data_IF_043324213022
#
_entry.id   IF_043324213022
#
_cell.length_a   1.000
_cell.length_b   1.000
_cell.length_c   1.000
_cell.angle_alpha   90.00
_cell.angle_beta   90.00
_cell.angle_gamma   90.00
#
_symmetry.space_group_name_H-M   'P 1'
#
loop_
_entity.id
_entity.type
_entity.pdbx_description
1 polymer ?
#
# COMPACT_ATOMS: atom_id res chain seq x y z
N UNK A 1 1.52 14.84 3.78
CA UNK A 1 1.30 13.14 3.95
C UNK A 1 1.90 12.61 2.98
N UNK A 2 2.94 11.69 2.95
CA UNK A 2 3.24 10.46 1.82
C UNK A 2 3.00 9.25 1.90
N UNK A 3 2.05 8.67 1.47
CA UNK A 3 1.17 7.24 1.21
C UNK A 3 1.75 6.73 0.39
N UNK A 4 2.04 5.10 1.13
CA UNK A 4 2.70 3.95 -0.21
C UNK A 4 1.15 3.01 0.00
N UNK A 5 0.77 3.31 -1.71
CA UNK A 5 -0.39 2.05 -1.97
C UNK A 5 0.08 1.19 -2.64
N UNK A 6 -0.37 -0.20 -1.96
CA UNK A 6 0.40 -1.49 -2.25
C UNK A 6 -0.38 -2.42 -2.64
N UNK A 7 -0.38 -2.60 -4.14
CA UNK A 7 -0.78 -3.95 -4.29
C UNK A 7 -0.44 -5.40 -4.96
N UNK A 8 -1.07 -6.32 -5.52
CA UNK A 8 0.09 -7.72 -5.49
C UNK A 8 -0.30 -8.38 -6.80
N UNK A 9 -1.63 -7.71 -7.49
CA UNK A 9 -2.20 -7.87 -8.60
C UNK A 9 -3.25 -7.51 -9.40
N UNK A 10 -3.68 -7.87 -10.30
CA UNK A 10 -4.39 -7.38 -11.50
C UNK A 10 -5.72 -6.55 -10.41
N UNK A 11 -6.67 -7.38 -9.74
CA UNK A 11 -7.89 -6.84 -8.89
C UNK A 11 -7.35 -6.00 -7.94
N UNK A 12 -6.55 -5.87 -7.50
CA UNK A 12 -5.89 -4.94 -6.01
C UNK A 12 -5.32 -3.73 -6.92
N UNK A 13 -5.00 -3.62 -7.90
CA UNK A 13 -4.12 -2.45 -8.81
C UNK A 13 -5.60 -1.85 -9.40
N UNK A 14 -6.56 -2.33 -9.64
CA UNK A 14 -7.97 -1.53 -10.53
C UNK A 14 -8.00 -0.86 -9.38
N UNK A 15 -8.58 -1.56 -8.03
CA UNK A 15 -8.91 -1.01 -6.37
C UNK A 15 -8.14 0.04 -6.18
N UNK A 16 -6.90 -0.02 -6.61
CA UNK A 16 -5.64 1.27 -6.02
C UNK A 16 -6.45 2.24 -7.28
N UNK A 17 -6.69 2.09 -8.74
CA UNK A 17 -6.81 2.98 -9.53
C UNK A 17 -8.06 3.61 -9.23
N UNK A 18 -9.09 3.32 -8.42
CA UNK A 18 -10.37 3.30 -8.15
C UNK A 18 -10.39 4.51 -6.80
N UNK A 19 -9.36 4.05 -6.23
CA UNK A 19 -8.94 4.53 -4.94
C UNK A 19 -8.19 5.95 -4.98
N UNK A 20 -7.38 5.81 -5.96
CA UNK A 20 -6.42 6.64 -6.14
C UNK A 20 -6.88 8.39 -6.44
N UNK A 21 -7.89 8.75 -7.14
CA UNK A 21 -8.86 9.93 -7.01
C UNK A 21 -9.64 10.59 -5.83
N UNK A 22 -9.50 9.74 -4.86
CA UNK A 22 -9.88 10.33 -3.65
C UNK A 22 -8.59 10.87 -2.93
N UNK A 23 -7.39 10.64 -3.11
CA UNK A 23 -5.99 10.91 -2.04
C UNK A 23 -5.28 11.33 -2.99
N UNK A 24 -5.90 12.98 -3.97
CA UNK A 24 -4.79 14.18 -5.00
C UNK A 24 -4.62 14.83 -3.92
N UNK A 25 -4.90 15.06 -2.38
CA UNK A 25 -4.27 16.04 -1.46
C UNK A 25 -3.14 15.88 -0.95
N UNK A 26 -2.74 14.03 -1.31
CA UNK A 26 -1.26 13.52 -0.73
C UNK A 26 -0.53 13.04 -1.73
N UNK A 27 0.58 13.25 -1.11
CA UNK A 27 1.81 12.92 -2.17
C UNK A 27 1.26 11.22 -2.38
N UNK A 28 1.09 10.64 -2.88
CA UNK A 28 0.92 8.95 -3.51
C UNK A 28 1.49 8.47 -3.99
N UNK A 29 2.31 7.07 -3.93
CA UNK A 29 3.02 6.23 -4.70
C UNK A 29 2.32 5.29 -4.64
N UNK A 30 2.46 4.39 -5.60
CA UNK A 30 1.39 3.42 -6.29
C UNK A 30 2.69 2.07 -6.64
N UNK A 31 1.74 1.17 -5.90
CA UNK A 31 3.18 0.37 -5.93
C UNK A 31 2.26 -1.17 -6.55
N UNK A 32 3.07 -1.67 -7.87
CA UNK A 32 2.40 -2.78 -8.63
C UNK A 32 3.40 -3.81 -9.13
N UNK A 33 2.99 -5.08 -9.12
CA UNK A 33 4.16 -6.08 -9.78
C UNK A 33 4.30 -5.72 -11.25
N UNK A 34 5.35 -6.33 -12.20
CA UNK A 34 5.55 -6.03 -13.03
C UNK A 34 4.08 -6.73 -14.41
N UNK A 35 3.96 -6.13 -15.21
CA UNK A 35 2.86 -6.81 -16.87
C UNK A 35 1.65 -6.64 -15.86
N UNK A 36 1.00 -5.46 -15.11
CA UNK A 36 -0.44 -5.27 -14.93
C UNK A 36 -0.48 -4.23 -15.32
N UNK A 37 -2.11 -3.54 -15.74
CA UNK A 37 -2.41 -2.82 -16.87
C UNK A 37 -2.99 -1.59 -16.14
N UNK A 38 -2.65 -0.74 -16.55
CA UNK A 38 -3.15 0.55 -15.74
C UNK A 38 -3.15 1.77 -16.35
N UNK A 39 -3.59 3.08 -15.70
CA UNK A 39 -3.97 4.35 -16.25
C UNK A 39 -2.73 5.28 -15.26
N UNK A 40 -2.12 4.47 -14.48
CA UNK A 40 -1.26 5.81 -13.65
C UNK A 40 -0.37 6.31 -14.47
N UNK A 41 -0.24 7.25 -13.92
CA UNK A 41 0.81 8.25 -14.75
C UNK A 41 2.50 7.35 -14.66
N UNK A 42 2.23 6.73 -13.16
CA UNK A 42 3.51 6.21 -12.77
C UNK A 42 2.94 4.97 -11.98
N UNK A 43 3.90 3.96 -11.91
CA UNK A 43 3.66 2.66 -11.14
C UNK A 43 5.24 2.23 -10.96
N UNK A 44 5.15 2.09 -8.86
CA UNK A 44 6.72 1.86 -8.96
C UNK A 44 6.82 -0.16 -8.45
N UNK A 45 7.52 -0.07 -9.42
CA UNK A 45 7.12 -2.06 -9.60
C UNK A 45 8.10 -2.42 -8.69
N UNK A 46 8.14 -3.84 -7.98
CA UNK A 46 8.53 -4.58 -7.09
C UNK A 46 8.54 -5.83 -7.15
N UNK A 47 9.58 -6.62 -6.91
CA UNK A 47 9.56 -8.13 -6.69
C UNK A 47 9.12 -8.88 -5.67
N UNK A 48 8.99 -8.04 -4.41
CA UNK A 48 8.61 -8.86 -3.22
C UNK A 48 8.06 -8.14 -2.37
N UNK A 49 7.12 -8.21 -1.25
CA UNK A 49 6.59 -7.46 -0.61
C UNK A 49 7.30 -6.55 0.33
N UNK A 50 8.64 -7.28 0.50
CA UNK A 50 9.54 -6.86 1.29
C UNK A 50 10.42 -5.39 0.78
N UNK A 51 10.53 -5.42 -0.77
CA UNK A 51 11.14 -4.81 -0.88
C UNK A 51 10.62 -3.65 -0.95
N UNK A 52 9.00 -3.64 -0.87
CA UNK A 52 8.04 -2.44 -0.40
C UNK A 52 8.28 -2.02 0.75
N UNK A 53 7.73 -2.88 2.03
CA UNK A 53 7.15 -2.67 3.07
C UNK A 53 8.48 -2.12 3.68
N UNK A 54 9.54 -2.69 3.95
CA UNK A 54 11.30 -2.55 4.74
C UNK A 54 11.33 -0.81 4.10
N UNK A 55 11.62 -0.15 3.03
CA UNK A 55 11.63 1.37 2.98
C UNK A 55 10.61 1.64 3.22
N UNK A 56 9.16 1.54 2.84
CA UNK A 56 8.53 2.30 3.12
C UNK A 56 7.76 2.90 4.44
N UNK A 57 8.49 1.61 5.35
CA UNK A 57 8.26 1.46 6.78
C UNK A 57 9.38 3.06 7.81
N UNK A 58 9.98 3.56 6.90
CA UNK A 58 11.53 4.64 7.53
C UNK A 58 10.81 5.92 6.23
N UNK A 59 10.27 5.82 5.39
CA UNK A 59 10.04 6.78 4.42
C UNK A 59 8.60 7.51 4.11
N UNK A 60 7.63 7.18 4.57
CA UNK A 60 6.17 7.27 4.50
C UNK A 60 5.51 7.45 5.71
N UNK A 61 4.76 8.36 5.64
CA UNK A 61 3.75 8.66 6.90
C UNK A 61 2.45 7.63 7.25
N UNK A 62 1.85 7.00 5.97
CA UNK A 62 1.04 5.74 5.75
C UNK A 62 1.04 5.10 4.76
N UNK A 63 1.20 3.82 5.02
CA UNK A 63 0.87 2.79 4.05
C UNK A 63 -0.68 1.90 4.38
N UNK A 64 -1.04 1.93 3.49
CA UNK A 64 -2.82 1.56 2.26
C UNK A 64 -1.92 0.24 1.46
N UNK A 65 -2.71 -0.82 2.32
CA UNK A 65 -2.16 -2.06 1.53
C UNK A 65 -4.11 -2.48 0.83
N UNK A 66 -4.07 -3.26 -0.44
CA UNK A 66 -5.18 -3.91 -0.78
C UNK A 66 -4.72 -5.23 -1.22
N UNK A 67 -4.79 -5.81 -0.13
CA UNK A 67 -4.38 -7.46 0.03
C UNK A 67 -4.82 -7.93 0.75
N UNK A 68 -4.45 -9.46 1.20
CA UNK A 68 -5.14 -10.22 2.25
C UNK A 68 -4.12 -9.77 3.52
N UNK A 69 -5.11 -9.58 4.64
CA UNK A 69 -4.68 -8.99 6.07
C UNK A 69 -4.10 -9.37 6.38
N UNK A 70 -3.79 -10.92 6.62
CA UNK A 70 -2.92 -11.99 7.09
C UNK A 70 -1.61 -12.14 6.27
N UNK A 71 -1.28 -11.32 5.26
CA UNK A 71 -0.08 -10.85 4.94
C UNK A 71 0.65 -9.90 5.52
N UNK A 72 -0.54 -9.22 5.32
CA UNK A 72 -0.20 -7.54 6.10
C UNK A 72 0.89 -7.90 7.35
N UNK A 73 -0.35 -8.32 8.43
CA UNK A 73 0.24 -8.28 9.56
C UNK A 73 1.30 -8.97 9.71
N UNK A 74 1.67 -10.01 9.06
CA UNK A 74 3.43 -10.95 9.23
C UNK A 74 4.18 -10.41 8.89
N UNK A 75 3.66 -9.86 7.60
CA UNK A 75 5.40 -8.68 7.65
C UNK A 75 5.86 -7.53 8.08
N UNK A 76 4.44 -6.73 8.77
CA UNK A 76 5.06 -5.60 9.31
C UNK A 76 5.31 -5.72 10.60
N UNK A 77 4.43 -7.04 11.50
CA UNK A 77 5.25 -6.98 12.99
C UNK A 77 6.66 -7.54 13.11
N UNK A 78 7.48 -7.90 12.34
CA UNK A 78 9.09 -7.34 12.02
C UNK A 78 9.84 -6.26 12.10
N UNK A 79 8.47 -5.57 11.57
CA UNK A 79 8.91 -3.81 11.76
C UNK A 79 8.80 -3.10 12.74
N UNK A 80 7.83 -3.42 13.52
CA UNK A 80 7.40 -2.10 14.20
C UNK A 80 8.52 -1.81 14.92
N UNK A 81 8.41 -0.42 15.39
CA UNK A 81 9.78 -0.30 16.21
C UNK A 81 9.23 1.10 17.71
N UNK A 82 8.55 1.77 16.85
CA UNK A 82 7.83 3.04 17.74
C UNK A 82 6.45 3.08 17.33
N UNK A 83 5.40 3.56 18.05
CA UNK A 83 4.23 3.81 17.82
C UNK A 83 4.22 5.52 17.34
N UNK A 84 5.22 6.45 18.11
CA UNK A 84 5.37 7.68 17.61
C UNK A 84 5.52 8.05 16.50
N UNK A 85 6.46 7.11 15.58
CA UNK A 85 7.02 7.14 14.46
C UNK A 85 7.40 5.80 13.14
N UNK A 86 6.37 5.11 14.20
CA UNK A 86 6.05 3.80 12.80
C UNK A 86 4.48 4.30 11.93
N UNK A 87 4.58 4.34 10.55
CA UNK A 87 3.96 4.76 9.60
C UNK A 87 2.30 4.41 10.17
N UNK A 88 1.08 4.88 9.75
CA UNK A 88 -0.09 4.28 10.03
C UNK A 88 -0.51 3.09 9.09
N UNK A 89 -0.81 2.36 9.17
CA UNK A 89 -0.76 1.02 8.55
C UNK A 89 -2.24 0.71 8.29
N UNK A 90 -3.05 0.85 7.12
CA UNK A 90 -4.56 0.33 6.84
C UNK A 90 -4.48 -0.47 5.51
N UNK A 91 -5.11 -0.93 5.61
CA UNK A 91 -6.15 -2.82 4.97
C UNK A 91 -6.97 -2.66 4.40
N UNK A 92 -7.30 -2.66 3.16
CA UNK A 92 -8.84 -2.30 2.70
C UNK A 92 -9.07 -3.41 1.47
N UNK A 93 -9.97 -4.05 1.32
CA UNK A 93 -10.09 -5.37 0.97
C UNK A 93 -10.48 -4.56 -0.73
N UNK A 94 -10.37 -5.87 -1.35
CA UNK A 94 -10.44 -5.45 -3.11
C UNK A 94 -12.00 -4.48 -3.68
N UNK A 95 -12.72 -4.78 -2.94
CA UNK A 95 -14.30 -4.04 -2.87
C UNK A 95 -13.95 -3.03 -2.54
N UNK A 96 -12.94 -2.13 -1.84
CA UNK A 96 -13.29 -0.91 -1.13
C UNK A 96 -14.49 -0.51 -0.03
N UNK A 97 -14.79 -1.43 0.56
CA UNK A 97 -15.94 -1.42 0.83
C UNK A 97 -15.66 -1.89 2.53
N UNK A 98 -14.24 -2.34 3.05
CA UNK A 98 -14.13 -3.02 4.04
C UNK A 98 -12.96 -2.00 4.61
N UNK A 99 -12.49 -1.28 5.59
CA UNK A 99 -11.01 -0.72 5.77
C UNK A 99 -10.68 -1.38 7.34
N UNK A 100 -9.53 -1.89 7.74
CA UNK A 100 -9.42 -2.33 8.89
C UNK A 100 -7.65 -1.31 8.99
N UNK A 101 -7.66 -0.23 10.21
CA UNK A 101 -6.78 0.39 10.78
C UNK A 101 -5.84 -0.70 11.59
N UNK A 102 -4.47 -0.69 11.79
CA UNK A 102 -3.85 -1.78 11.89
C UNK A 102 -2.89 -0.85 12.93
#
# INVERSE_FOLDING_TARGET
MKIALVTINQPSLDSACRLFPYLEEYEVDVYGKKDLTHNLEALILYKKLDDILVPAWKEYDAIVCILAMGAVVRKIAPLLENKATDPAVIVINLALDKIVPL
#
